data_IF_225162978491
#
_entry.id   IF_225162978491
#
_cell.length_a   1.000
_cell.length_b   1.000
_cell.length_c   1.000
_cell.angle_alpha   90.00
_cell.angle_beta   90.00
_cell.angle_gamma   90.00
#
_symmetry.space_group_name_H-M   'P 1'
#
loop_
_entity.id
_entity.type
_entity.pdbx_description
1 polymer ?
#
# COMPACT_ATOMS: atom_id res chain seq x y z
N UNK A 1 -18.56 1.93 18.21
CA UNK A 1 -17.18 2.39 17.83
C UNK A 1 -16.77 3.21 18.71
N UNK A 2 -15.47 2.24 19.18
CA UNK A 2 -14.52 3.07 20.31
C UNK A 2 -12.96 3.50 19.84
N UNK A 3 -12.97 4.44 20.72
CA UNK A 3 -11.62 5.03 20.03
C UNK A 3 -10.61 4.15 19.39
N UNK A 4 -10.64 3.03 20.87
CA UNK A 4 -10.02 1.80 20.13
C UNK A 4 -9.94 1.07 18.84
N UNK A 5 -10.75 0.90 18.57
CA UNK A 5 -11.49 0.21 17.08
C UNK A 5 -11.15 1.43 16.24
N UNK A 6 -11.39 3.18 16.05
CA UNK A 6 -10.71 4.01 15.30
C UNK A 6 -9.29 3.81 14.97
N UNK A 7 -8.63 3.36 16.02
CA UNK A 7 -6.90 3.54 15.68
C UNK A 7 -6.75 2.10 15.64
N UNK A 8 -7.40 0.79 15.25
CA UNK A 8 -7.04 -0.19 14.85
C UNK A 8 -7.25 0.13 13.06
N UNK A 9 -8.90 0.76 13.08
CA UNK A 9 -8.92 1.11 11.57
C UNK A 9 -7.94 1.67 10.25
N UNK A 10 -7.60 2.85 11.65
CA UNK A 10 -6.28 4.18 10.84
C UNK A 10 -4.90 3.11 11.02
N UNK A 11 -4.83 2.58 11.93
CA UNK A 11 -3.36 1.26 11.85
C UNK A 11 -3.64 0.46 10.32
N UNK A 12 -5.12 0.01 9.77
CA UNK A 12 -4.84 -0.88 9.08
C UNK A 12 -4.70 -0.41 7.90
N UNK A 13 -5.63 1.46 7.66
CA UNK A 13 -5.50 1.75 6.82
C UNK A 13 -4.01 2.02 6.50
N UNK A 14 -3.42 2.57 6.98
CA UNK A 14 -2.06 3.24 6.89
C UNK A 14 -1.39 2.11 6.64
N UNK A 15 -1.51 0.78 6.90
CA UNK A 15 -1.01 -0.85 6.62
C UNK A 15 -1.00 -0.58 5.21
N UNK A 16 -2.26 -0.70 4.36
CA UNK A 16 -2.86 -0.72 2.79
C UNK A 16 -1.98 0.06 2.08
N UNK A 17 -2.21 1.67 2.65
CA UNK A 17 -1.65 2.56 1.85
C UNK A 17 0.01 2.34 1.63
N UNK A 18 1.13 1.83 2.61
CA UNK A 18 2.28 1.19 2.77
C UNK A 18 2.34 0.66 2.02
N UNK A 19 1.79 -0.74 1.79
CA UNK A 19 2.03 -1.20 0.48
C UNK A 19 1.94 -1.26 -0.68
N UNK A 20 1.16 -0.21 -0.92
CA UNK A 20 0.82 0.28 -2.43
C UNK A 20 1.51 1.40 -2.47
N UNK A 21 2.55 1.67 -1.79
CA UNK A 21 3.48 2.97 -2.02
C UNK A 21 4.63 1.40 -2.03
N UNK A 22 4.95 0.87 -1.17
CA UNK A 22 6.03 -0.03 -1.03
C UNK A 22 6.25 -0.80 -2.80
N UNK A 23 5.06 -1.43 -2.98
CA UNK A 23 5.06 -2.10 -3.97
C UNK A 23 5.42 -1.29 -5.36
N UNK A 24 4.68 -0.22 -5.69
CA UNK A 24 4.63 -0.08 -6.99
C UNK A 24 5.69 1.65 -6.76
N UNK A 25 6.09 1.90 -5.80
CA UNK A 25 6.95 2.88 -6.10
C UNK A 25 8.30 2.38 -5.51
N UNK A 26 8.29 2.10 -4.51
CA UNK A 26 10.28 2.14 -3.36
C UNK A 26 10.89 0.64 -4.37
N UNK A 27 10.10 -0.39 -4.22
CA UNK A 27 10.77 -1.45 -4.91
C UNK A 27 10.70 -0.78 -6.64
N UNK A 28 10.20 -0.86 -7.75
CA UNK A 28 10.59 -0.45 -8.63
C UNK A 28 11.83 0.42 -9.06
N UNK A 29 12.00 1.71 -7.75
CA UNK A 29 12.92 2.58 -7.51
C UNK A 29 14.72 1.61 -7.28
N UNK A 30 14.23 0.84 -6.38
CA UNK A 30 15.44 -0.12 -6.29
C UNK A 30 16.08 -1.08 -7.36
N UNK A 31 14.81 -1.31 -8.25
CA UNK A 31 14.90 -2.27 -9.68
C UNK A 31 15.83 -1.15 -10.59
N UNK A 32 15.58 -0.06 -10.57
CA UNK A 32 15.53 0.87 -11.84
C UNK A 32 17.28 1.25 -11.28
N UNK A 33 17.44 0.98 -10.44
CA UNK A 33 18.99 1.48 -10.45
C UNK A 33 20.28 0.99 -11.34
N UNK A 34 20.69 1.40 -12.33
CA UNK A 34 21.85 0.26 -13.43
C UNK A 34 23.12 -0.18 -12.27
N UNK A 35 23.04 -1.32 -11.92
CA UNK A 35 23.91 -2.10 -11.42
C UNK A 35 24.97 -2.92 -12.05
N UNK A 36 25.76 -1.48 -12.31
CA UNK A 36 27.31 -1.30 -13.12
C UNK A 36 28.59 -2.37 -12.19
N UNK A 37 27.87 -2.99 -11.24
CA UNK A 37 29.08 -3.97 -10.34
C UNK A 37 28.79 -5.02 -10.42
N UNK A 38 29.80 -6.07 -10.78
CA UNK A 38 29.66 -7.19 -10.24
C UNK A 38 29.79 -7.55 -9.05
N UNK A 39 30.49 -6.89 -8.21
CA UNK A 39 30.70 -6.65 -6.60
C UNK A 39 29.48 -6.44 -6.25
N UNK A 40 28.73 -5.25 -6.87
CA UNK A 40 27.54 -4.79 -6.19
C UNK A 40 26.39 -5.50 -6.11
N UNK A 41 26.71 -7.17 -6.86
CA UNK A 41 25.34 -7.78 -6.72
C UNK A 41 24.84 -8.79 -5.55
N UNK A 42 25.85 -9.32 -4.95
CA UNK A 42 25.49 -9.26 -3.22
C UNK A 42 24.76 -8.39 -2.87
N UNK A 43 25.14 -6.87 -2.58
CA UNK A 43 24.97 -6.41 -1.95
C UNK A 43 23.41 -5.51 -2.29
N UNK A 44 22.84 -5.86 -3.60
CA UNK A 44 21.91 -5.86 -3.68
C UNK A 44 20.51 -6.24 -3.73
N UNK A 45 21.48 -7.59 -4.03
CA UNK A 45 20.17 -8.68 -3.43
C UNK A 45 20.22 -8.71 -1.93
N UNK A 46 21.05 -8.40 -1.50
CA UNK A 46 20.97 -8.39 0.34
C UNK A 46 19.87 -7.20 0.70
N UNK A 47 20.37 -5.98 0.21
CA UNK A 47 19.20 -4.84 0.55
C UNK A 47 18.09 -4.87 -0.05
N UNK A 48 17.79 -5.23 -1.19
CA UNK A 48 16.18 -5.79 -1.69
C UNK A 48 15.81 -7.07 -0.69
N UNK A 49 16.30 -8.03 -0.10
CA UNK A 49 15.93 -9.06 0.61
C UNK A 49 15.66 -8.57 1.81
N UNK A 50 16.56 -7.88 2.30
CA UNK A 50 16.43 -7.27 3.77
C UNK A 50 15.38 -5.95 3.79
N UNK A 51 15.07 -5.15 2.50
CA UNK A 51 13.63 -4.39 2.46
C UNK A 51 12.60 -5.20 2.11
N UNK A 52 12.74 -6.02 1.47
CA UNK A 52 10.98 -6.70 1.51
C UNK A 52 10.87 -7.35 2.45
N UNK A 53 11.99 -8.37 3.30
CA UNK A 53 11.79 -8.99 5.09
C UNK A 53 11.26 -7.53 5.97
N UNK A 54 11.74 -6.50 5.73
CA UNK A 54 11.10 -5.30 6.58
C UNK A 54 10.05 -5.14 6.43
N UNK A 55 9.30 -4.60 4.83
CA UNK A 55 8.10 -4.30 4.69
C UNK A 55 7.02 -5.28 5.06
N UNK A 56 7.52 -6.33 4.41
CA UNK A 56 6.38 -7.20 4.60
C UNK A 56 6.11 -7.86 6.52
N UNK A 57 6.83 -7.67 7.43
CA UNK A 57 6.52 -7.42 8.43
C UNK A 57 5.71 -6.53 9.17
N UNK A 58 6.32 -5.76 8.40
CA UNK A 58 5.74 -4.20 8.72
C UNK A 58 4.45 -4.36 8.23
N UNK A 59 3.77 -5.20 7.17
CA UNK A 59 2.82 -5.50 6.76
C UNK A 59 1.83 -5.73 7.87
N UNK A 60 2.47 -7.51 7.93
CA UNK A 60 2.15 -7.91 8.81
C UNK A 60 1.98 -7.24 9.78
N UNK A 61 2.18 -6.79 10.96
CA UNK A 61 2.54 -6.20 11.90
C UNK A 61 1.07 -4.90 12.05
N UNK A 62 0.68 -4.04 10.92
CA UNK A 62 0.28 -3.35 10.57
C UNK A 62 -0.83 -3.66 10.21
N UNK A 63 -1.35 -4.85 9.68
CA UNK A 63 -2.74 -5.50 9.24
C UNK A 63 -3.67 -6.34 10.10
N UNK A 64 -2.48 -7.14 10.49
CA UNK A 64 -2.94 -8.52 11.09
C UNK A 64 -2.85 -8.33 12.91
N UNK A 65 -1.50 -7.30 13.50
CA UNK A 65 -1.49 -7.29 14.80
C UNK A 65 -1.70 -5.72 15.33
N UNK A 66 -2.29 -4.81 14.90
CA UNK A 66 -2.66 -3.97 15.14
C UNK A 66 -3.05 -3.83 16.11
N UNK A 67 -3.86 -4.37 17.08
CA UNK A 67 -3.95 -4.46 18.62
C UNK A 67 -2.73 -4.09 19.46
N UNK A 68 -1.40 -5.40 19.09
CA UNK A 68 -0.57 -5.11 19.60
C UNK A 68 0.45 -4.01 19.59
N UNK A 69 0.03 -3.02 18.11
CA UNK A 69 0.70 -1.79 18.09
C UNK A 69 -0.03 -0.75 18.97
N UNK A 70 -1.57 -1.13 19.45
CA UNK A 70 -2.46 -0.03 20.08
C UNK A 70 -1.58 -0.23 21.51
N UNK A 71 -1.62 -1.45 22.00
CA UNK A 71 -1.69 -1.40 23.31
C UNK A 71 0.31 -1.20 23.52
N UNK A 72 1.18 -0.76 22.53
CA UNK A 72 2.55 -1.18 22.98
C UNK A 72 2.62 0.73 22.37
N UNK A 73 1.50 1.60 22.20
CA UNK A 73 1.73 2.87 21.88
C UNK A 73 1.00 3.40 22.86
N UNK A 74 0.30 2.72 23.68
CA UNK A 74 -0.38 3.39 24.87
C UNK A 74 -1.84 4.00 23.83
N UNK A 75 -2.08 3.51 22.70
CA UNK A 75 -3.67 4.24 22.43
C UNK A 75 -5.10 4.09 23.24
N UNK A 76 -4.98 3.23 23.90
CA UNK A 76 -6.22 2.38 24.63
C UNK A 76 -5.99 3.39 26.05
N UNK A 77 -4.73 3.54 26.62
CA UNK A 77 -4.92 4.52 28.02
C UNK A 77 -5.34 5.55 28.16
N UNK A 78 -6.03 6.00 28.96
CA UNK A 78 -7.09 7.53 29.15
C UNK A 78 -8.17 7.82 28.56
N UNK A 79 -8.81 6.61 27.68
CA UNK A 79 -9.79 6.84 26.44
C UNK A 79 -11.20 5.85 27.03
N UNK A 80 -10.89 5.32 28.59
CA UNK A 80 -12.20 3.94 28.67
C UNK A 80 -13.17 4.41 28.84
N UNK A 81 -13.74 5.72 28.83
CA UNK A 81 -15.27 6.26 28.96
C UNK A 81 -16.08 6.81 27.70
N UNK A 82 -15.37 6.80 26.17
CA UNK A 82 -16.25 7.75 25.80
C UNK A 82 -16.16 6.68 24.16
N UNK A 83 -17.28 6.41 24.17
CA UNK A 83 -18.26 5.59 23.02
C UNK A 83 -18.10 6.76 21.96
N UNK A 84 -17.42 6.82 20.57
CA UNK A 84 -17.61 7.88 19.94
C UNK A 84 -18.79 6.81 19.24
N UNK A 85 -20.48 7.66 19.10
CA UNK A 85 -21.28 7.30 18.51
C UNK A 85 -21.49 8.37 17.04
N UNK A 86 -20.73 8.20 16.46
CA UNK A 86 -21.48 8.98 15.05
C UNK A 86 -22.07 7.80 14.27
N UNK A 87 -23.29 8.09 14.36
CA UNK A 87 -24.33 7.36 13.62
C UNK A 87 -24.13 6.80 12.39
N UNK A 88 -23.19 7.61 11.23
CA UNK A 88 -22.97 7.12 10.12
C UNK A 88 -21.42 6.57 9.94
N UNK A 89 -20.48 6.64 10.61
CA UNK A 89 -19.17 6.57 10.76
C UNK A 89 -19.18 5.33 11.42
N UNK A 90 -19.46 4.35 10.67
CA UNK A 90 -19.07 2.47 10.96
C UNK A 90 -17.77 2.45 10.31
N UNK A 91 -17.60 1.28 10.88
CA UNK A 91 -15.83 0.87 10.53
C UNK A 91 -16.06 0.57 8.85
N UNK A 92 -17.20 0.24 8.57
CA UNK A 92 -17.28 -0.46 7.25
C UNK A 92 -17.28 1.04 5.85
N UNK A 93 -18.01 1.90 6.29
CA UNK A 93 -18.06 3.60 5.98
C UNK A 93 -16.29 3.91 5.66
N UNK A 94 -15.60 3.89 6.87
CA UNK A 94 -14.31 4.39 7.08
C UNK A 94 -13.57 3.72 5.88
N UNK A 95 -13.46 1.93 6.45
CA UNK A 95 -12.67 1.47 5.47
C UNK A 95 -13.03 1.52 4.01
N UNK A 96 -14.29 1.60 3.34
CA UNK A 96 -14.99 1.77 2.16
C UNK A 96 -14.58 3.09 1.64
N UNK A 97 -14.28 4.39 2.28
CA UNK A 97 -13.71 5.70 1.66
C UNK A 97 -12.47 5.36 1.61
N UNK A 98 -11.64 4.98 2.82
CA UNK A 98 -10.08 4.93 2.70
C UNK A 98 -9.69 4.38 1.42
N UNK A 99 -9.84 2.87 1.75
CA UNK A 99 -10.03 2.25 -0.06
C UNK A 99 -9.91 3.12 -1.36
N UNK A 100 -11.17 3.61 -1.05
CA UNK A 100 -11.31 4.76 -2.28
C UNK A 100 -10.46 5.78 -2.48
N UNK A 101 -10.51 6.31 -1.37
CA UNK A 101 -8.97 7.30 -1.18
C UNK A 101 -7.65 6.84 -2.05
N UNK A 102 -7.54 5.47 -1.16
CA UNK A 102 -5.77 5.36 -1.90
C UNK A 102 -5.80 4.58 -2.96
N UNK A 103 -7.11 4.13 -3.29
CA UNK A 103 -7.11 3.86 -4.85
C UNK A 103 -7.27 5.01 -6.06
N UNK A 104 -7.95 5.90 -5.30
CA UNK A 104 -8.07 7.26 -6.44
C UNK A 104 -7.13 7.95 -6.57
N UNK A 105 -6.18 8.04 -5.27
CA UNK A 105 -4.68 9.19 -5.09
C UNK A 105 -3.55 7.78 -6.24
N UNK A 106 -3.67 6.74 -6.25
CA UNK A 106 -3.12 5.80 -6.95
C UNK A 106 -3.07 5.68 -8.68
N UNK A 107 -4.49 6.15 -8.85
CA UNK A 107 -4.86 5.91 -10.31
C UNK A 107 -4.58 7.50 -10.47
N UNK A 108 -4.74 8.76 -9.74
CA UNK A 108 -4.37 10.31 -9.91
C UNK A 108 -3.00 10.20 -10.30
N UNK A 109 -2.18 9.60 -9.86
CA UNK A 109 -0.74 9.85 -9.37
C UNK A 109 0.24 8.85 -10.81
N UNK A 110 -0.58 7.48 -11.31
CA UNK A 110 -0.08 6.96 -12.07
C UNK A 110 -0.69 7.46 -13.21
N UNK A 111 -1.71 7.94 -13.10
CA UNK A 111 -2.57 7.96 -14.92
C UNK A 111 -1.65 8.88 -15.68
N UNK A 112 -0.98 10.14 -15.07
CA UNK A 112 -0.80 11.09 -16.17
C UNK A 112 0.68 10.18 -16.68
N UNK A 113 1.51 9.78 -15.70
CA UNK A 113 2.67 9.28 -16.31
C UNK A 113 2.85 8.07 -16.77
N UNK A 114 1.58 7.32 -16.85
CA UNK A 114 1.61 6.16 -18.18
C UNK A 114 1.04 6.56 -18.97
N UNK A 115 0.63 7.52 -19.52
CA UNK A 115 -0.23 8.24 -20.49
C UNK A 115 1.26 8.93 -21.09
N UNK A 116 2.42 9.46 -19.99
CA UNK A 116 3.61 10.07 -21.04
C UNK A 116 4.21 9.40 -21.57
N UNK A 117 4.69 8.17 -20.49
CA UNK A 117 5.79 7.10 -20.88
C UNK A 117 5.10 6.14 -22.57
N UNK A 118 3.75 6.24 -22.54
CA UNK A 118 2.99 5.34 -23.57
C UNK A 118 3.35 6.32 -24.98
N UNK A 119 2.89 7.54 -24.71
CA UNK A 119 3.49 8.99 -25.57
C UNK A 119 4.91 8.57 -26.38
N UNK A 120 5.69 8.51 -25.42
CA UNK A 120 6.97 8.58 -25.50
C UNK A 120 7.24 6.93 -26.43
N UNK A 121 7.24 6.26 -25.67
CA UNK A 121 6.90 4.77 -26.62
C UNK A 121 7.14 4.65 -27.77
N UNK A 122 6.14 5.75 -28.60
CA UNK A 122 5.14 6.25 -29.62
C UNK A 122 6.12 6.81 -30.72
N UNK A 123 7.11 7.77 -30.37
CA UNK A 123 7.87 8.47 -30.75
C UNK A 123 8.77 7.82 -31.69
N UNK A 124 8.93 8.03 -33.04
CA UNK A 124 9.91 7.34 -33.97
C UNK A 124 11.54 7.53 -32.77
N UNK A 125 12.33 6.70 -32.69
CA UNK A 125 13.65 6.56 -31.76
C UNK A 125 14.24 7.13 -33.19
N UNK A 126 14.61 8.37 -33.38
CA UNK A 126 15.44 8.80 -34.50
C UNK A 126 16.85 9.20 -33.67
N UNK A 127 17.21 8.03 -32.89
CA UNK A 127 18.76 8.08 -32.65
C UNK A 127 19.42 6.92 -31.71
N UNK A 128 20.28 6.10 -31.70
CA UNK A 128 20.99 4.82 -30.91
C UNK A 128 21.07 5.55 -30.05
N UNK A 129 19.84 4.93 -28.97
CA UNK A 129 19.72 5.28 -27.71
C UNK A 129 20.01 4.07 -26.86
N UNK A 130 20.82 3.99 -26.44
CA UNK A 130 21.09 2.54 -25.74
C UNK A 130 20.37 2.20 -24.41
N UNK A 131 19.38 2.91 -24.56
CA UNK A 131 18.86 3.23 -22.97
C UNK A 131 17.17 2.40 -23.48
N UNK A 132 17.31 1.26 -24.10
CA UNK A 132 16.16 0.73 -24.16
C UNK A 132 15.96 -0.22 -22.93
N UNK A 133 16.46 -0.40 -22.22
CA UNK A 133 15.75 -1.60 -20.63
C UNK A 133 15.18 -0.48 -19.99
N UNK A 134 15.56 0.88 -19.38
CA UNK A 134 15.22 1.19 -18.40
C UNK A 134 13.67 1.68 -18.56
N UNK A 135 12.88 2.13 -19.73
CA UNK A 135 11.99 2.64 -20.18
C UNK A 135 10.97 2.07 -20.00
N UNK A 136 11.13 0.38 -20.86
CA UNK A 136 10.19 -0.20 -20.57
C UNK A 136 9.87 -0.77 -18.68
N UNK A 137 10.79 -1.09 -18.00
CA UNK A 137 10.40 -1.56 -16.89
C UNK A 137 9.61 -0.10 -16.09
N UNK A 138 10.04 1.00 -16.14
CA UNK A 138 9.32 1.52 -15.62
C UNK A 138 8.03 2.34 -16.33
N UNK A 139 7.19 1.90 -17.36
CA UNK A 139 6.03 1.98 -18.07
C UNK A 139 5.28 0.49 -17.36
N UNK A 140 6.22 -0.67 -17.68
CA UNK A 140 5.21 -1.96 -17.05
C UNK A 140 4.59 -1.33 -15.38
N UNK A 141 5.40 -1.06 -14.80
CA UNK A 141 5.57 -0.32 -13.28
C UNK A 141 4.20 0.52 -12.96
N UNK A 142 4.41 1.69 -13.56
CA UNK A 142 3.17 2.35 -13.75
C UNK A 142 2.10 1.62 -14.56
N UNK A 143 1.68 1.28 -15.26
CA UNK A 143 1.06 0.15 -16.04
C UNK A 143 0.20 -0.70 -14.84
N UNK A 144 1.16 -1.39 -14.02
CA UNK A 144 0.55 -2.20 -12.85
C UNK A 144 0.15 -1.33 -12.06
N UNK A 145 0.94 0.16 -11.38
CA UNK A 145 -0.05 0.66 -10.32
C UNK A 145 -1.41 1.14 -10.47
N UNK A 146 -1.24 1.92 -12.07
CA UNK A 146 -2.70 2.47 -12.45
C UNK A 146 -3.47 1.19 -12.39
N UNK A 147 -3.57 0.24 -12.70
CA UNK A 147 -4.72 -1.43 -12.70
C UNK A 147 -4.69 -1.40 -11.53
N UNK A 148 -3.80 -1.40 -10.43
CA UNK A 148 -3.92 -1.84 -8.61
C UNK A 148 -4.69 -0.39 -8.34
N UNK A 149 -4.31 0.83 -8.44
CA UNK A 149 -5.60 2.17 -7.86
C UNK A 149 -7.02 1.31 -8.14
N UNK A 150 -7.25 1.31 -9.81
CA UNK A 150 -8.50 1.04 -9.96
C UNK A 150 -9.19 -0.60 -9.82
N UNK A 151 -8.34 -1.12 -9.42
CA UNK A 151 -8.52 -2.50 -8.69
C UNK A 151 -9.06 -2.51 -7.46
N UNK A 152 -8.37 -1.57 -6.69
CA UNK A 152 -8.79 -0.96 -5.22
C UNK A 152 -10.22 -0.13 -5.21
N UNK A 153 -10.35 0.36 -6.52
CA UNK A 153 -11.94 1.19 -6.44
C UNK A 153 -12.59 0.53 -7.04
N UNK A 154 -12.75 -0.44 -7.81
CA UNK A 154 -13.65 -1.38 -8.54
C UNK A 154 -13.70 -2.66 -7.64
N UNK A 155 -13.00 -2.95 -6.59
CA UNK A 155 -13.16 -4.04 -5.88
C UNK A 155 -12.68 -3.87 -4.20
N UNK A 156 -13.43 -3.02 -3.98
CA UNK A 156 -13.67 -2.47 -2.74
C UNK A 156 -14.41 -3.12 -1.95
N UNK A 157 -14.94 -3.23 -2.14
CA UNK A 157 -16.47 -4.52 -1.01
C UNK A 157 -14.94 -5.91 -0.48
N UNK A 158 -14.41 -6.17 -1.71
CA UNK A 158 -13.15 -7.44 -1.59
C UNK A 158 -12.22 -7.18 -0.05
N UNK A 159 -11.47 -5.68 -1.06
CA UNK A 159 -10.52 -5.17 -0.22
C UNK A 159 -10.82 -4.94 1.01
N UNK A 160 -12.19 -4.00 1.78
CA UNK A 160 -12.63 -3.98 2.53
C UNK A 160 -12.89 -5.02 3.83
N UNK A 161 -13.64 -6.19 2.93
CA UNK A 161 -13.73 -7.50 3.89
C UNK A 161 -12.49 -8.27 4.28
N UNK A 162 -11.14 -8.36 3.47
CA UNK A 162 -9.99 -8.36 3.62
C UNK A 162 -9.68 -7.85 5.35
N UNK A 163 -9.75 -6.65 4.92
CA UNK A 163 -9.71 -5.71 6.03
C UNK A 163 -10.33 -5.77 7.60
N UNK A 164 -11.13 -6.62 7.50
CA UNK A 164 -12.20 -6.66 8.54
C UNK A 164 -12.08 -7.82 8.92
N UNK A 165 -11.20 -9.20 8.22
CA UNK A 165 -11.19 -10.31 8.77
C UNK A 165 -10.59 -10.42 10.42
N UNK A 166 -9.78 -9.87 10.37
CA UNK A 166 -8.55 -9.55 11.47
C UNK A 166 -9.16 -8.93 12.66
N UNK A 167 -10.06 -8.13 12.91
CA UNK A 167 -11.26 -7.37 13.91
C UNK A 167 -12.40 -8.40 14.05
N UNK A 168 -12.91 -9.36 13.04
CA UNK A 168 -13.89 -9.84 13.28
C UNK A 168 -13.87 -11.31 14.46
N UNK A 169 -12.67 -11.51 14.50
CA UNK A 169 -12.60 -12.74 15.54
C UNK A 169 -12.74 -12.70 17.07
N UNK A 170 -12.62 -11.50 17.37
CA UNK A 170 -13.12 -10.50 18.72
C UNK A 170 -14.76 -10.82 19.18
N UNK A 171 -15.40 -11.00 18.06
CA UNK A 171 -17.40 -10.03 18.25
C UNK A 171 -17.72 -12.06 19.00
N UNK A 172 -17.39 -13.22 18.28
CA UNK A 172 -17.54 -14.50 18.61
C UNK A 172 -17.08 -14.74 19.92
N UNK A 173 -15.95 -14.11 20.96
CA UNK A 173 -15.50 -14.64 21.75
C UNK A 173 -16.00 -14.25 23.39
N UNK A 174 -16.87 -13.11 22.90
CA UNK A 174 -17.32 -12.14 23.59
C UNK A 174 -18.94 -12.42 23.62
N UNK A 175 -19.75 -13.35 22.84
CA UNK A 175 -20.80 -14.13 22.90
C UNK A 175 -21.41 -15.29 23.76
#
# INVERSE_FOLDING_TARGET
MTKTDLFRILIKVFGLYSIVITVFSVIPTIFGYPIYIEEALVWVLGSVFISATLFIALFVLLIFKADILIDWLGLSKGFDSDSFSAPYLNDKTIFKLAILIIGGITVLDSFPVFIDQSLTALQPQTGISENIDAGGFYWVSTALKLGMGLYLIFNFQQVQAFMMRGSAKKQESET
#
